data_IF_534401043293
#
_entry.id   IF_534401043293
#
_cell.length_a   1.000
_cell.length_b   1.000
_cell.length_c   1.000
_cell.angle_alpha   90.00
_cell.angle_beta   90.00
_cell.angle_gamma   90.00
#
_symmetry.space_group_name_H-M   'P 1'
#
loop_
_entity.id
_entity.type
_entity.pdbx_description
1 polymer ?
#
# COMPACT_ATOMS: atom_id res chain seq x y z
N UNK A 1 12.16 -8.72 -34.00
CA UNK A 1 11.35 -9.10 -32.70
C UNK A 1 12.09 -9.54 -31.84
N UNK A 2 12.13 -8.99 -30.55
CA UNK A 2 13.35 -9.24 -29.18
C UNK A 2 12.10 -9.87 -28.26
N UNK A 3 11.87 -11.15 -28.18
CA UNK A 3 10.87 -11.39 -26.86
C UNK A 3 12.03 -10.86 -25.28
N UNK A 4 10.84 -10.48 -24.94
CA UNK A 4 11.67 -9.60 -23.68
C UNK A 4 11.50 -10.97 -22.93
N UNK A 5 11.93 -11.34 -22.11
CA UNK A 5 11.88 -12.49 -21.23
C UNK A 5 12.00 -11.92 -20.05
N UNK A 6 10.29 -12.27 -19.62
CA UNK A 6 9.44 -12.33 -18.64
C UNK A 6 10.21 -13.02 -16.87
N UNK A 7 11.43 -11.56 -16.53
CA UNK A 7 11.82 -12.06 -15.41
C UNK A 7 10.89 -12.91 -14.59
N UNK A 8 11.65 -13.89 -13.15
CA UNK A 8 10.58 -14.70 -12.41
C UNK A 8 10.67 -13.69 -11.88
N UNK A 9 9.11 -13.32 -10.98
CA UNK A 9 9.39 -12.26 -10.21
C UNK A 9 10.27 -12.69 -8.79
N UNK A 10 10.75 -11.79 -8.06
CA UNK A 10 11.65 -12.13 -7.11
C UNK A 10 10.79 -12.24 -6.22
N UNK A 11 10.89 -13.04 -5.21
CA UNK A 11 10.55 -13.47 -3.65
C UNK A 11 11.14 -13.48 -2.76
N UNK A 12 10.65 -13.14 -1.23
CA UNK A 12 11.93 -13.06 -0.22
C UNK A 12 10.38 -14.23 0.82
N UNK A 13 10.98 -14.93 1.15
CA UNK A 13 10.26 -16.02 1.93
C UNK A 13 10.77 -16.25 3.35
N UNK A 14 10.09 -16.61 4.71
CA UNK A 14 10.60 -17.10 5.53
C UNK A 14 9.66 -17.53 6.15
N UNK A 15 9.45 -19.17 6.79
CA UNK A 15 7.89 -19.55 7.43
C UNK A 15 8.66 -20.61 8.05
N UNK A 16 9.55 -19.72 9.34
CA UNK A 16 10.07 -20.76 10.06
C UNK A 16 9.70 -21.08 11.74
N UNK A 17 9.09 -19.30 12.00
CA UNK A 17 8.27 -18.59 13.31
C UNK A 17 6.92 -19.29 13.71
N UNK A 18 6.38 -19.63 15.12
CA UNK A 18 5.46 -20.10 15.32
C UNK A 18 3.88 -19.51 15.25
N UNK A 19 4.36 -18.21 14.64
CA UNK A 19 3.66 -17.01 14.91
C UNK A 19 2.47 -17.62 14.08
N UNK A 20 0.89 -16.97 14.66
CA UNK A 20 -0.22 -17.36 13.96
C UNK A 20 0.12 -16.84 12.53
N UNK A 21 0.66 -15.78 12.51
CA UNK A 21 0.32 -14.60 11.60
C UNK A 21 2.08 -14.70 10.55
N UNK A 22 1.68 -14.06 9.39
CA UNK A 22 2.77 -14.01 8.11
C UNK A 22 2.83 -12.53 8.01
N UNK A 23 4.02 -11.88 8.26
CA UNK A 23 4.39 -10.22 7.51
C UNK A 23 4.09 -10.61 5.73
N UNK A 24 3.16 -9.80 5.29
CA UNK A 24 2.75 -9.84 3.52
C UNK A 24 3.17 -8.22 3.53
N UNK A 25 4.10 -8.40 2.23
CA UNK A 25 4.28 -7.40 1.55
C UNK A 25 4.54 -7.38 -0.27
N UNK A 26 4.07 -6.27 -0.83
CA UNK A 26 4.35 -6.45 -2.46
C UNK A 26 5.20 -5.14 -2.57
N UNK A 27 6.07 -4.91 -3.77
CA UNK A 27 7.13 -3.72 -4.02
C UNK A 27 7.21 -3.84 -4.97
N UNK A 28 6.92 -2.88 -5.64
CA UNK A 28 7.46 -2.47 -7.47
C UNK A 28 9.29 -2.71 -7.35
N UNK A 29 10.17 -3.03 -8.58
CA UNK A 29 11.65 -2.20 -8.16
C UNK A 29 12.38 -1.09 -7.77
N UNK A 30 11.47 -0.12 -8.16
CA UNK A 30 12.00 0.61 -7.10
C UNK A 30 11.11 1.18 -5.50
N UNK A 31 11.23 0.20 -5.43
CA UNK A 31 10.65 0.53 -3.76
C UNK A 31 11.57 -0.94 -2.86
N UNK A 32 12.26 -1.66 -3.93
CA UNK A 32 13.43 -2.92 -3.02
C UNK A 32 14.01 -2.25 -2.32
N UNK A 33 14.68 -1.44 -2.14
CA UNK A 33 15.39 -1.26 -1.04
C UNK A 33 15.10 -0.80 0.10
N UNK A 34 13.90 -0.66 0.09
CA UNK A 34 12.54 -0.23 1.30
C UNK A 34 12.13 -1.41 1.68
N UNK A 35 11.85 -2.29 0.52
CA UNK A 35 11.31 -3.82 1.02
C UNK A 35 12.46 -5.01 1.42
N UNK A 36 13.60 -4.39 1.11
CA UNK A 36 14.95 -5.63 1.58
C UNK A 36 14.90 -4.73 3.43
N UNK A 37 15.01 -3.44 3.99
CA UNK A 37 14.94 -2.80 4.94
C UNK A 37 14.15 -3.61 6.04
N UNK A 38 12.48 -3.73 5.07
CA UNK A 38 11.61 -4.20 6.50
C UNK A 38 12.08 -5.31 6.48
N UNK A 39 12.57 -6.20 5.55
CA UNK A 39 13.36 -7.80 5.53
C UNK A 39 14.34 -7.87 6.52
N UNK A 40 14.97 -7.06 6.88
CA UNK A 40 16.03 -7.14 7.54
C UNK A 40 15.66 -6.67 9.09
N UNK A 41 14.59 -5.71 9.38
CA UNK A 41 13.94 -5.67 10.29
C UNK A 41 12.99 -6.65 11.05
N UNK A 42 12.24 -7.58 9.57
CA UNK A 42 11.70 -8.74 10.46
C UNK A 42 12.74 -9.73 10.61
N UNK A 43 13.65 -9.81 10.26
CA UNK A 43 14.92 -11.12 10.35
C UNK A 43 15.17 -10.42 11.87
N UNK A 44 15.02 -9.36 12.09
CA UNK A 44 15.51 -9.29 13.54
C UNK A 44 14.61 -9.78 15.23
N UNK A 45 13.53 -9.69 14.71
CA UNK A 45 12.63 -10.24 15.63
C UNK A 45 11.90 -11.90 15.44
N UNK A 46 12.50 -12.49 14.07
CA UNK A 46 12.29 -13.86 13.83
C UNK A 46 11.35 -14.04 13.29
N UNK A 47 10.22 -12.94 12.48
CA UNK A 47 9.29 -13.36 12.39
C UNK A 47 9.26 -13.76 10.82
N UNK A 48 7.96 -14.49 10.63
CA UNK A 48 7.47 -14.79 9.37
C UNK A 48 7.57 -13.92 9.02
N UNK A 49 7.60 -13.82 6.86
CA UNK A 49 7.16 -13.07 5.88
C UNK A 49 7.42 -13.37 4.58
N UNK A 50 6.16 -13.25 3.73
CA UNK A 50 6.03 -13.26 2.51
C UNK A 50 5.99 -12.40 1.52
N UNK A 51 7.49 -11.87 0.62
CA UNK A 51 7.37 -10.45 0.33
C UNK A 51 7.30 -10.66 -1.45
N UNK A 52 6.51 -10.02 -2.51
CA UNK A 52 6.74 -10.10 -3.76
C UNK A 52 6.75 -9.08 -4.33
N UNK A 53 7.87 -9.44 -5.48
CA UNK A 53 8.07 -8.17 -6.44
C UNK A 53 6.75 -8.02 -7.40
N UNK A 54 6.17 -7.15 -7.92
CA UNK A 54 5.13 -6.78 -8.91
C UNK A 54 5.70 -5.80 -10.40
N UNK A 55 5.41 -5.63 -11.28
CA UNK A 55 4.93 -5.16 -12.51
C UNK A 55 4.51 -3.85 -11.65
N UNK A 56 5.24 -2.60 -12.42
CA UNK A 56 5.30 -1.56 -12.16
C UNK A 56 3.83 -0.92 -13.03
N UNK A 57 2.25 -0.46 -12.34
CA UNK A 57 1.33 -0.13 -13.18
C UNK A 57 1.41 1.03 -13.96
N UNK A 58 3.05 1.93 -13.84
CA UNK A 58 3.11 2.90 -14.64
C UNK A 58 2.55 4.11 -13.39
N UNK A 59 1.69 4.29 -12.75
CA UNK A 59 1.73 5.39 -11.82
C UNK A 59 1.45 4.77 -10.50
N UNK A 60 1.45 5.63 -9.02
CA UNK A 60 1.43 5.67 -8.24
C UNK A 60 -0.14 4.87 -7.50
N UNK A 61 -1.22 5.26 -7.45
CA UNK A 61 -2.31 5.56 -7.39
C UNK A 61 -2.48 3.74 -7.82
N UNK A 62 -2.46 3.40 -9.06
CA UNK A 62 -2.79 2.00 -9.62
C UNK A 62 -1.71 1.48 -8.92
N UNK A 63 -0.60 1.57 -8.54
CA UNK A 63 -0.08 0.46 -7.77
C UNK A 63 -0.43 0.33 -6.48
N UNK A 64 -1.08 1.17 -5.77
CA UNK A 64 -1.58 0.95 -4.49
C UNK A 64 -2.82 0.10 -4.83
N UNK A 65 -3.82 -0.15 -5.80
CA UNK A 65 -4.53 -1.13 -5.65
C UNK A 65 -4.75 -2.38 -6.31
N UNK A 66 -3.25 -3.06 -6.23
CA UNK A 66 -2.56 -4.15 -6.42
C UNK A 66 -3.26 -4.95 -4.96
N UNK A 67 -2.78 -3.67 -3.95
CA UNK A 67 -2.93 -3.90 -2.55
C UNK A 67 -4.00 -5.60 -1.84
N UNK A 68 -5.30 -4.46 -2.29
CA UNK A 68 -6.21 -6.45 -1.96
C UNK A 68 -6.43 -7.78 -2.85
N UNK A 69 -5.91 -7.61 -3.94
CA UNK A 69 -5.83 -8.87 -4.71
C UNK A 69 -4.06 -9.50 -3.98
N UNK A 70 -3.13 -8.73 -3.92
CA UNK A 70 -1.90 -9.11 -2.99
C UNK A 70 -2.55 -10.28 -2.21
N UNK A 71 -3.26 -9.27 -0.96
CA UNK A 71 -3.57 -9.64 0.18
C UNK A 71 -4.33 -11.06 -0.09
N UNK A 72 -5.88 -10.86 -0.74
CA UNK A 72 -6.28 -12.22 -1.37
C UNK A 72 -5.41 -13.37 -1.53
N UNK A 73 -4.27 -13.55 -2.41
CA UNK A 73 -3.68 -14.13 -2.90
C UNK A 73 -2.93 -14.93 -1.88
N UNK A 74 -2.48 -13.48 -0.80
CA UNK A 74 -1.80 -14.33 0.75
C UNK A 74 -2.41 -15.37 1.26
N UNK A 75 -3.79 -14.96 1.97
CA UNK A 75 -4.83 -15.43 2.56
C UNK A 75 -5.05 -16.79 1.97
N UNK A 76 -5.16 -16.93 0.50
CA UNK A 76 -5.11 -18.43 -0.07
C UNK A 76 -3.89 -19.42 -0.36
N UNK A 77 -2.79 -18.23 0.01
CA UNK A 77 -1.99 -19.32 -0.27
C UNK A 77 -1.51 -19.92 1.10
N UNK A 78 -1.64 -19.36 2.49
CA UNK A 78 -1.79 -19.67 3.60
C UNK A 78 -2.90 -19.53 4.33
N UNK A 79 -3.68 -21.16 4.05
CA UNK A 79 -4.59 -20.93 5.01
C UNK A 79 -5.11 -21.27 6.29
N UNK A 80 -3.68 -21.94 6.96
CA UNK A 80 -3.56 -21.92 8.14
C UNK A 80 -2.76 -20.89 9.19
N UNK A 81 -2.86 -19.58 8.51
CA UNK A 81 -2.08 -18.27 9.12
C UNK A 81 -2.87 -16.98 8.44
N UNK A 82 -3.17 -16.22 9.99
CA UNK A 82 -3.13 -14.76 9.46
C UNK A 82 -2.44 -13.94 8.36
N UNK A 83 -2.88 -12.63 8.15
CA UNK A 83 -1.97 -11.83 6.95
C UNK A 83 -1.85 -10.80 8.10
N UNK A 84 -0.73 -9.85 8.15
CA UNK A 84 -0.45 -8.70 8.49
C UNK A 84 0.74 -8.06 7.70
N UNK A 85 -0.07 -7.47 6.65
CA UNK A 85 0.13 -6.86 5.66
C UNK A 85 0.85 -5.63 5.96
N UNK A 86 1.87 -5.35 5.62
CA UNK A 86 3.25 -4.14 5.59
C UNK A 86 3.19 -3.03 4.66
N UNK A 87 3.34 -1.82 4.22
CA UNK A 87 3.54 -0.95 3.34
C UNK A 87 5.48 -1.26 2.77
N UNK A 88 6.15 -1.42 2.02
CA UNK A 88 7.64 -1.76 1.63
C UNK A 88 8.72 -0.60 2.77
N UNK A 89 7.97 0.20 3.02
CA UNK A 89 8.54 1.31 3.26
C UNK A 89 8.12 1.26 4.75
N UNK A 90 7.93 0.33 5.33
CA UNK A 90 7.85 0.21 6.89
C UNK A 90 8.93 -0.55 7.07
N UNK A 91 9.57 -0.12 8.93
CA UNK A 91 10.21 -0.95 9.26
C UNK A 91 9.66 -1.60 11.05
N UNK A 92 9.81 -2.27 11.58
CA UNK A 92 9.46 -3.10 12.47
C UNK A 92 10.77 -2.60 13.88
N UNK A 93 10.20 -2.04 14.74
CA UNK A 93 11.13 -1.42 15.77
C UNK A 93 11.16 -2.42 16.94
N UNK A 94 9.60 -3.13 17.37
CA UNK A 94 9.82 -3.89 18.66
C UNK A 94 8.97 -4.99 17.72
N UNK A 95 9.02 -6.15 19.02
CA UNK A 95 8.01 -7.81 18.68
C UNK A 95 7.05 -6.98 18.54
N UNK A 96 6.08 -8.19 17.66
CA UNK A 96 4.79 -8.09 17.37
C UNK A 96 3.69 -9.14 17.78
N UNK A 97 4.06 -9.85 18.94
CA UNK A 97 3.44 -10.87 19.64
C UNK A 97 2.02 -10.14 19.91
N UNK A 98 1.47 -9.28 19.85
CA UNK A 98 0.40 -8.30 19.86
C UNK A 98 -0.21 -9.27 18.79
N UNK A 99 -0.15 -9.55 17.48
CA UNK A 99 -0.79 -9.89 16.31
C UNK A 99 -1.21 -11.73 16.33
N UNK A 100 -0.64 -12.43 17.79
CA UNK A 100 -0.71 -13.56 17.65
C UNK A 100 -1.93 -13.58 19.02
N UNK A 101 -2.59 -12.55 19.02
CA UNK A 101 -3.52 -12.67 20.21
C UNK A 101 -5.12 -12.02 19.26
N UNK A 102 -4.76 -11.10 18.41
CA UNK A 102 -5.99 -10.81 17.77
C UNK A 102 -7.19 -11.89 17.50
N UNK A 103 -8.27 -12.06 17.83
CA UNK A 103 -8.97 -12.45 17.32
C UNK A 103 -10.71 -11.99 16.50
N UNK A 104 -9.89 -10.77 15.75
CA UNK A 104 -11.12 -10.45 14.98
C UNK A 104 -10.97 -10.56 13.38
N UNK A 105 -11.90 -10.45 12.72
CA UNK A 105 -11.62 -11.02 11.26
C UNK A 105 -10.50 -9.63 10.99
N UNK A 106 -10.60 -8.42 11.44
CA UNK A 106 -9.43 -7.45 10.91
C UNK A 106 -9.09 -6.51 11.91
N UNK A 107 -8.23 -6.00 11.91
CA UNK A 107 -7.89 -5.54 12.71
C UNK A 107 -6.84 -3.71 11.94
N UNK A 108 -7.34 -2.85 11.90
CA UNK A 108 -7.00 -1.25 11.27
C UNK A 108 -6.50 -0.31 11.98
N UNK A 109 -5.83 0.70 12.12
CA UNK A 109 -5.53 2.04 12.53
C UNK A 109 -6.99 2.92 11.73
N UNK A 110 -7.90 2.83 12.73
CA UNK A 110 -9.16 4.34 12.64
C UNK A 110 -8.46 5.90 12.29
N UNK A 111 -9.07 6.39 11.39
CA UNK A 111 -8.70 8.02 11.65
C UNK A 111 -10.36 8.22 11.57
N UNK A 112 -11.79 7.71 11.19
CA UNK A 112 -13.01 8.56 11.08
C UNK A 112 -13.00 9.37 12.03
N UNK A 113 -13.26 10.72 12.04
CA UNK A 113 -12.98 11.62 12.57
C UNK A 113 -12.29 12.66 12.78
N UNK A 114 -11.02 12.33 12.73
CA UNK A 114 -10.02 12.97 12.83
C UNK A 114 -9.60 13.91 11.78
N UNK A 115 -8.92 15.17 12.42
CA UNK A 115 -8.83 16.38 11.69
C UNK A 115 -7.86 15.87 10.42
N UNK A 116 -7.80 16.22 9.18
CA UNK A 116 -7.41 16.12 7.99
C UNK A 116 -7.04 15.33 7.65
N UNK A 117 -7.91 13.87 8.37
CA UNK A 117 -7.69 12.88 7.44
C UNK A 117 -8.70 12.73 6.51
N UNK A 118 -8.55 11.94 5.00
CA UNK A 118 -9.64 11.93 3.92
C UNK A 118 -10.16 10.75 3.65
N UNK A 119 -9.60 9.20 4.71
CA UNK A 119 -10.14 8.08 4.45
C UNK A 119 -10.58 7.65 6.45
N UNK A 120 -11.41 6.24 6.38
CA UNK A 120 -11.72 6.13 7.47
C UNK A 120 -10.62 5.17 8.35
N UNK A 121 -10.00 4.70 7.69
CA UNK A 121 -9.29 3.39 7.74
C UNK A 121 -7.35 4.22 6.93
N UNK A 122 -6.46 3.41 7.50
CA UNK A 122 -5.12 3.95 7.14
C UNK A 122 -4.72 2.43 7.03
N UNK A 123 -4.00 2.19 5.33
CA UNK A 123 -3.58 0.66 4.59
C UNK A 123 -2.43 0.26 4.86
N UNK A 124 -1.32 1.32 5.54
CA UNK A 124 -0.22 0.57 5.51
C UNK A 124 0.14 0.26 6.84
N UNK A 125 -0.51 -0.29 7.41
CA UNK A 125 -0.47 -1.75 8.19
C UNK A 125 -1.91 -2.33 8.95
N UNK A 126 -2.18 -3.26 8.07
CA UNK A 126 -3.87 -3.85 8.45
C UNK A 126 -3.13 -5.60 8.50
N UNK A 127 -4.12 -6.07 9.50
CA UNK A 127 -3.96 -7.08 9.81
C UNK A 127 -5.63 -8.21 9.23
N UNK A 128 -5.18 -9.23 8.70
CA UNK A 128 -6.45 -9.93 8.47
C UNK A 128 -6.53 -11.20 9.37
N UNK A 129 -7.43 -11.53 9.72
CA UNK A 129 -7.32 -13.35 9.89
C UNK A 129 -8.26 -13.84 9.05
N UNK A 130 -7.44 -15.10 8.61
CA UNK A 130 -7.87 -15.86 7.63
C UNK A 130 -9.34 -16.38 8.04
N UNK A 131 -10.21 -15.47 7.83
CA UNK A 131 -11.70 -16.49 8.01
C UNK A 131 -12.67 -15.72 6.74
N UNK A 132 -13.61 -17.04 6.71
CA UNK A 132 -14.80 -16.18 5.88
C UNK A 132 -14.98 -15.23 5.57
N UNK A 133 -15.47 -14.10 6.59
CA UNK A 133 -15.86 -12.44 6.82
C UNK A 133 -14.96 -12.03 6.22
N UNK A 134 -13.20 -12.09 6.49
CA UNK A 134 -12.24 -11.51 6.33
C UNK A 134 -12.06 -12.00 4.43
N UNK A 135 -12.33 -12.91 3.74
CA UNK A 135 -12.20 -12.89 2.88
C UNK A 135 -13.55 -12.41 1.47
N UNK A 136 -14.49 -12.26 2.03
CA UNK A 136 -15.84 -11.38 1.35
C UNK A 136 -15.42 -9.89 1.64
N UNK A 137 -14.73 -9.66 2.73
CA UNK A 137 -14.07 -8.27 2.79
C UNK A 137 -13.19 -7.78 1.60
N UNK A 138 -12.40 -9.18 1.30
CA UNK A 138 -11.00 -8.19 0.63
C UNK A 138 -11.63 -8.81 -0.92
N UNK A 139 -12.52 -9.01 -1.42
CA UNK A 139 -13.33 -9.89 -2.89
C UNK A 139 -14.12 -8.46 -2.98
N UNK A 140 -14.73 -7.70 -2.09
CA UNK A 140 -15.39 -6.66 -1.76
C UNK A 140 -14.55 -5.63 -1.95
N UNK A 141 -13.45 -5.19 -1.64
CA UNK A 141 -12.64 -4.43 -1.62
C UNK A 141 -11.62 -4.44 -2.95
N UNK A 142 -11.34 -5.41 -3.55
CA UNK A 142 -11.75 -5.51 -5.22
C UNK A 142 -12.46 -5.14 -5.90
N UNK A 143 -13.77 -5.25 -5.83
CA UNK A 143 -14.74 -4.89 -6.41
C UNK A 143 -15.33 -3.35 -6.39
N UNK A 144 -14.56 -2.65 -4.97
CA UNK A 144 -14.98 -1.52 -5.08
C UNK A 144 -14.08 -0.77 -6.37
N UNK A 145 -12.76 -1.31 -6.75
CA UNK A 145 -11.75 -0.78 -7.47
C UNK A 145 -12.26 -0.94 -8.62
N UNK A 146 -12.47 -2.00 -9.28
CA UNK A 146 -13.04 -1.95 -10.67
C UNK A 146 -13.96 -0.64 -11.22
N UNK A 147 -14.51 -0.45 -10.61
CA UNK A 147 -15.34 0.78 -11.43
C UNK A 147 -14.91 2.37 -10.87
N UNK A 148 -13.38 1.55 -10.34
CA UNK A 148 -12.39 3.26 -9.78
C UNK A 148 -12.35 4.29 -10.34
N UNK A 149 -11.76 5.79 -10.39
CA UNK A 149 -11.30 6.67 -11.13
C UNK A 149 -9.85 6.58 -11.03
N UNK A 150 -9.92 6.73 -12.05
CA UNK A 150 -8.29 6.98 -12.08
C UNK A 150 -7.22 7.70 -11.41
N UNK A 151 -7.64 8.57 -10.12
CA UNK A 151 -7.34 9.29 -9.17
C UNK A 151 -7.43 8.24 -8.20
N UNK A 152 -7.96 7.33 -7.78
CA UNK A 152 -8.91 6.61 -6.68
C UNK A 152 -7.58 5.96 -6.70
N UNK A 153 -7.40 5.80 -4.63
CA UNK A 153 -6.32 5.17 -3.98
C UNK A 153 -7.09 3.74 -3.31
N UNK A 154 -6.06 3.03 -3.08
CA UNK A 154 -6.62 1.53 -2.18
C UNK A 154 -7.51 1.70 -1.25
N UNK A 155 -7.13 3.21 -0.48
CA UNK A 155 -7.90 3.58 0.77
C UNK A 155 -9.21 3.96 0.35
N UNK A 156 -9.40 4.81 -0.60
CA UNK A 156 -11.02 5.04 -0.89
C UNK A 156 -12.20 4.34 -1.25
N UNK A 157 -11.15 2.64 -1.72
CA UNK A 157 -12.09 1.32 -1.81
C UNK A 157 -12.38 0.87 -0.64
N UNK A 158 -11.50 0.77 0.28
CA UNK A 158 -11.42 0.13 1.33
C UNK A 158 -12.39 0.81 2.09
N UNK A 159 -12.61 1.80 2.24
CA UNK A 159 -13.99 2.43 3.08
C UNK A 159 -14.80 2.14 2.75
N UNK A 160 -15.12 2.23 1.04
CA UNK A 160 -16.59 1.78 0.60
C UNK A 160 -16.87 0.43 1.17
N UNK A 161 -15.81 -0.35 0.93
CA UNK A 161 -15.80 -2.16 1.51
C UNK A 161 -16.89 -2.27 2.78
N UNK A 162 -16.07 -1.35 3.11
CA UNK A 162 -15.84 -1.50 4.96
C UNK A 162 -17.29 -1.09 5.13
N UNK A 163 -18.03 0.19 4.59
CA UNK A 163 -19.22 0.70 4.62
C UNK A 163 -20.52 -0.32 4.31
N UNK A 164 -20.02 -1.13 3.12
CA UNK A 164 -21.02 -1.84 2.49
C UNK A 164 -20.97 -3.70 3.53
N UNK A 165 -20.43 -3.87 4.20
CA UNK A 165 -20.09 -5.01 4.97
C UNK A 165 -20.26 -4.53 6.45
N UNK A 166 -20.44 -3.40 6.76
CA UNK A 166 -20.91 -3.00 7.90
C UNK A 166 -20.96 -3.86 9.21
N UNK A 167 -21.65 -4.32 10.09
CA UNK A 167 -21.61 -5.10 10.91
C UNK A 167 -21.57 -6.51 11.00
N UNK A 168 -20.82 -6.79 9.61
CA UNK A 168 -21.02 -8.37 9.26
C UNK A 168 -19.15 -8.54 10.10
N UNK A 169 -18.39 -7.60 9.59
CA UNK A 169 -16.97 -7.73 10.34
C UNK A 169 -16.73 -7.54 11.85
N UNK A 170 -15.89 -8.25 12.92
CA UNK A 170 -15.25 -7.68 13.93
C UNK A 170 -14.19 -7.12 13.43
N UNK A 171 -14.13 -5.76 13.88
CA UNK A 171 -12.95 -5.04 13.49
C UNK A 171 -12.15 -4.69 14.82
N UNK A 172 -11.54 -4.34 15.18
CA UNK A 172 -10.20 -4.28 16.27
C UNK A 172 -9.38 -2.77 15.82
N UNK A 173 -9.59 -1.71 16.30
CA UNK A 173 -8.56 -0.50 16.36
C UNK A 173 -6.97 -0.47 16.91
N UNK A 174 -6.12 -0.60 15.66
CA UNK A 174 -4.97 -0.78 15.75
C UNK A 174 -4.39 0.53 16.82
N UNK A 175 -3.04 0.16 17.78
CA UNK A 175 -3.05 1.24 18.42
C UNK A 175 -1.60 2.07 17.77
N UNK A 176 -1.92 3.19 17.55
CA UNK A 176 -0.84 4.75 17.13
C UNK A 176 0.43 4.06 16.70
N UNK A 177 1.07 3.34 17.57
CA UNK A 177 2.70 2.61 17.56
C UNK A 177 2.70 1.88 16.36
N UNK A 178 1.81 0.92 16.29
CA UNK A 178 1.80 0.05 14.79
C UNK A 178 1.54 0.67 13.65
N UNK A 179 1.32 2.18 13.50
CA UNK A 179 1.16 2.93 12.49
C UNK A 179 1.99 4.55 12.42
N UNK A 180 3.12 4.27 13.10
CA UNK A 180 3.76 5.17 13.21
C UNK A 180 4.46 5.90 12.03
N UNK A 181 3.92 7.27 11.93
CA UNK A 181 4.63 8.21 10.68
C UNK A 181 6.17 8.75 11.08
N UNK A 182 6.83 8.24 10.31
CA UNK A 182 8.34 8.65 11.08
C UNK A 182 8.44 10.24 11.56
N UNK A 183 7.95 11.29 10.87
CA UNK A 183 7.92 12.40 10.73
C UNK A 183 6.19 13.62 11.98
N UNK A 184 6.04 12.23 12.46
CA UNK A 184 5.11 12.80 13.34
C UNK A 184 5.55 12.72 14.98
N UNK A 185 4.98 13.35 15.56
CA UNK A 185 5.07 13.08 17.07
C UNK A 185 4.16 12.15 17.78
N UNK A 186 4.89 11.38 18.22
CA UNK A 186 4.46 10.14 19.21
C UNK A 186 4.69 9.71 20.80
N UNK A 187 4.45 9.88 21.78
CA UNK A 187 5.24 9.98 23.30
C UNK A 187 5.04 8.07 23.48
N UNK A 188 4.06 7.20 22.98
CA UNK A 188 4.05 6.32 23.17
C UNK A 188 5.01 4.83 22.41
N UNK A 189 5.08 3.59 22.57
CA UNK A 189 5.91 2.41 22.47
C UNK A 189 5.73 2.71 20.59
N UNK A 190 6.91 2.49 19.81
CA UNK A 190 6.66 1.80 18.27
C UNK A 190 6.91 0.82 17.83
N UNK A 191 5.87 -0.25 17.47
CA UNK A 191 6.17 -1.27 17.00
C UNK A 191 6.55 -0.95 15.45
N UNK A 192 5.68 -0.53 14.91
CA UNK A 192 6.23 -0.19 13.25
C UNK A 192 5.96 1.07 12.97
N UNK A 193 7.13 1.49 11.99
CA UNK A 193 7.65 2.87 11.47
C UNK A 193 7.07 3.03 10.51
N UNK A 194 6.47 3.98 9.53
CA UNK A 194 5.75 4.12 8.52
C UNK A 194 6.70 5.58 8.07
N UNK A 195 7.48 5.01 6.63
CA UNK A 195 8.39 6.23 6.23
C UNK A 195 8.22 7.01 5.14
N UNK A 196 6.84 6.73 4.33
CA UNK A 196 5.80 7.47 3.54
C UNK A 196 6.96 7.41 2.06
N UNK A 197 7.82 6.86 1.64
CA UNK A 197 8.65 6.94 0.40
C UNK A 197 7.89 7.39 -0.70
N UNK A 198 6.53 7.10 -1.01
CA UNK A 198 5.60 7.47 -1.61
C UNK A 198 5.64 9.45 -2.20
N UNK A 199 5.61 10.39 -0.83
CA UNK A 199 5.99 11.66 -0.67
C UNK A 199 6.77 11.80 -1.54
N UNK A 200 7.92 11.41 -2.06
CA UNK A 200 9.05 11.78 -2.88
C UNK A 200 8.51 11.84 -4.07
N UNK A 201 7.82 10.12 -4.28
CA UNK A 201 7.67 9.92 -6.06
C UNK A 201 6.68 10.84 -6.67
N UNK A 202 5.61 11.23 -5.84
CA UNK A 202 4.28 12.29 -5.91
C UNK A 202 4.42 13.34 -6.07
N UNK A 203 5.98 13.95 -5.52
CA UNK A 203 6.75 15.38 -5.60
C UNK A 203 7.40 15.28 -7.08
N UNK A 204 8.45 14.18 -7.23
CA UNK A 204 9.28 13.95 -8.44
C UNK A 204 8.08 14.12 -9.76
N UNK A 205 6.91 13.67 -9.86
CA UNK A 205 5.60 13.34 -10.91
C UNK A 205 5.40 14.68 -10.70
N UNK A 206 4.83 15.62 -9.67
CA UNK A 206 3.99 16.89 -9.77
C UNK A 206 5.28 17.95 -10.69
N UNK A 207 6.17 17.69 -10.40
CA UNK A 207 7.26 18.51 -10.71
C UNK A 207 7.35 18.13 -12.21
N UNK A 208 7.85 16.74 -12.31
CA UNK A 208 7.36 16.65 -14.02
C UNK A 208 6.58 17.04 -15.18
N UNK A 209 5.29 16.76 -14.47
CA UNK A 209 4.16 17.31 -15.20
C UNK A 209 4.28 18.79 -14.94
N UNK A 210 4.34 19.59 -14.30
CA UNK A 210 4.54 20.94 -14.02
C UNK A 210 5.90 21.07 -15.66
N UNK A 211 6.91 20.37 -15.31
CA UNK A 211 8.22 20.78 -16.10
C UNK A 211 7.74 20.98 -17.64
N UNK A 212 6.47 19.53 -18.04
CA UNK A 212 6.26 19.20 -19.38
C UNK A 212 5.00 20.32 -19.72
N UNK A 213 4.15 20.33 -18.66
CA UNK A 213 2.80 20.92 -19.18
C UNK A 213 3.51 22.84 -19.73
N UNK A 214 4.63 23.43 -18.83
CA UNK A 214 5.73 24.33 -19.36
C UNK A 214 6.27 24.11 -20.98
N UNK A 215 6.65 23.07 -21.03
CA UNK A 215 7.17 22.81 -22.82
C UNK A 215 6.04 22.64 -23.77
N UNK A 216 4.92 22.43 -23.12
CA UNK A 216 3.69 22.08 -24.32
C UNK A 216 3.44 23.44 -24.42
N UNK A 217 3.44 24.52 -23.06
CA UNK A 217 2.60 25.82 -23.35
C UNK A 217 3.68 26.86 -24.30
N UNK A 218 5.02 26.93 -23.81
CA UNK A 218 6.17 27.44 -24.50
C UNK A 218 5.61 26.87 -26.09
N UNK A 219 5.36 25.27 -26.58
CA UNK A 219 5.68 25.10 -28.00
C UNK A 219 4.24 25.71 -29.11
N UNK A 220 2.79 25.46 -27.75
CA UNK A 220 1.81 26.41 -28.55
C UNK A 220 1.99 27.76 -28.31
N UNK A 221 2.28 28.40 -27.71
CA UNK A 221 2.96 29.94 -27.83
C UNK A 221 3.92 30.16 -29.05
N UNK A 222 4.42 29.80 -29.58
CA UNK A 222 5.61 29.57 -30.59
C UNK A 222 4.68 29.00 -31.88
N UNK A 223 4.21 28.36 -31.51
CA UNK A 223 2.99 27.97 -32.80
C UNK A 223 1.96 29.08 -33.20
N UNK A 224 1.08 29.54 -32.31
CA UNK A 224 0.70 31.02 -32.67
C UNK A 224 1.34 32.27 -32.80
N UNK A 225 2.72 32.31 -32.48
CA UNK A 225 3.11 33.50 -32.66
C UNK A 225 3.17 33.74 -34.28
N UNK A 226 3.75 32.07 -34.85
CA UNK A 226 4.36 31.84 -36.26
C UNK A 226 3.07 32.13 -36.94
N UNK A 227 1.36 31.44 -36.70
CA UNK A 227 1.03 31.69 -37.56
C UNK A 227 0.26 32.69 -37.48
N UNK A 228 0.58 33.81 -36.24
CA UNK A 228 0.32 35.19 -36.53
C UNK A 228 1.24 36.05 -37.08
N UNK A 229 2.37 35.65 -37.77
CA UNK A 229 3.28 36.60 -38.34
C UNK A 229 2.86 36.17 -39.90
N UNK A 230 2.32 34.96 -40.29
CA UNK A 230 2.24 34.42 -41.51
C UNK A 230 0.78 34.71 -42.08
N UNK A 231 -0.16 35.86 -41.10
CA UNK A 231 -1.61 36.02 -41.46
C UNK A 231 -1.84 37.45 -41.59
N UNK A 232 -0.36 38.33 -41.37
CA UNK A 232 -0.01 39.37 -41.27
C UNK A 232 0.77 39.90 -42.12
N UNK A 233 0.91 39.03 -43.28
CA UNK A 233 2.29 39.51 -44.56
C UNK A 233 1.15 38.89 -45.69
#
# INVERSE_FOLDING_TARGET
>A
MTSASASTPLFFEKISAPDSFIVCCFYTDSYRSHALNLKQSLDKFNLNYYFKEVEDAGYWEANTRIKPHFILECLKKFPNKNILYLDADALVKKPLDYFNTINTDVAFYKTKGMPGMSHDYLASTMFFSNTANTMVLVEQWITEQVDGKQTQVDQDSLDVAMEKLGDTLTVEALNPGYIKIFDKDYDGDIYIEQYQASRGHTKLKRQNIRKRNRIIGGVVLLVIITMGILLTK
#
